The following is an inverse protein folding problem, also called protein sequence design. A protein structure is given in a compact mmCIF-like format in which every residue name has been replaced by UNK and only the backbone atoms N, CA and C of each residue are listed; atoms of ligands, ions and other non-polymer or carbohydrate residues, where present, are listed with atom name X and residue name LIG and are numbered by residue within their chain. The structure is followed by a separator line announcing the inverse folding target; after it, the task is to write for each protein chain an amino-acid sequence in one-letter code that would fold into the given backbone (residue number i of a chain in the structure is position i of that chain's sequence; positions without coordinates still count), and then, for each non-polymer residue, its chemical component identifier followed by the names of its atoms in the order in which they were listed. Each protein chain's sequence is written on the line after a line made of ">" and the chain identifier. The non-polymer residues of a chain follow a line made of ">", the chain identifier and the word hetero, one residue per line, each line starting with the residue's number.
data_IF_132643740237
#
_entry.id   IF_132643740237
#
_cell.length_a   1.000
_cell.length_b   1.000
_cell.length_c   1.000
_cell.angle_alpha   90.00
_cell.angle_beta   90.00
_cell.angle_gamma   90.00
#
_symmetry.space_group_name_H-M   'P 1'
#
loop_
_entity.id
_entity.type
_entity.pdbx_description
1 polymer ?
#
# COMPACT_ATOMS: atom_id res chain seq x y z
N UNK A 1 3.68 9.96 -40.03
CA UNK A 1 2.81 8.71 -39.67
C UNK A 1 4.06 8.00 -39.54
N UNK A 2 5.87 8.04 -39.50
CA UNK A 2 6.54 7.06 -38.97
C UNK A 2 6.51 7.30 -37.59
N UNK A 3 6.63 8.15 -37.12
CA UNK A 3 7.06 7.86 -35.08
C UNK A 3 6.02 6.91 -34.71
N UNK A 4 4.70 6.95 -35.18
CA UNK A 4 3.57 5.97 -34.61
C UNK A 4 4.46 4.40 -34.20
N UNK A 5 5.04 4.02 -35.46
CA UNK A 5 5.46 2.94 -35.63
C UNK A 5 6.96 2.71 -34.36
N UNK A 6 7.46 3.71 -34.26
CA UNK A 6 8.08 3.96 -33.10
C UNK A 6 7.69 3.67 -31.83
N UNK A 7 6.33 4.43 -31.61
CA UNK A 7 6.29 4.58 -30.26
C UNK A 7 5.15 3.66 -29.92
N UNK A 8 4.32 3.07 -30.38
CA UNK A 8 3.42 1.75 -30.59
C UNK A 8 4.93 0.64 -29.67
N UNK A 9 4.99 0.38 -29.90
CA UNK A 9 6.20 -0.78 -29.25
C UNK A 9 6.64 0.05 -28.02
N UNK A 10 7.42 0.60 -28.15
CA UNK A 10 7.68 1.87 -26.59
C UNK A 10 6.56 1.68 -25.49
N UNK A 11 5.71 2.13 -25.73
CA UNK A 11 3.77 1.98 -25.34
C UNK A 11 4.30 1.06 -24.51
N UNK A 12 3.89 -0.03 -25.26
CA UNK A 12 4.06 -1.47 -24.85
C UNK A 12 4.73 -1.99 -23.85
N UNK A 13 5.87 -1.75 -23.95
CA UNK A 13 6.91 -2.01 -23.30
C UNK A 13 6.82 -1.52 -21.95
N UNK A 14 6.47 -0.01 -21.57
CA UNK A 14 5.72 0.98 -20.80
C UNK A 14 4.77 0.24 -19.76
N UNK A 15 3.40 0.06 -20.50
CA UNK A 15 3.01 -1.51 -19.96
C UNK A 15 2.91 -2.65 -19.49
N UNK A 16 4.22 -3.07 -20.07
CA UNK A 16 4.31 -4.18 -19.78
C UNK A 16 5.42 -4.63 -18.03
N UNK A 17 6.05 -3.24 -18.28
CA UNK A 17 6.57 -2.89 -16.91
C UNK A 17 5.73 -2.34 -15.98
N UNK A 18 4.87 -1.12 -16.10
CA UNK A 18 3.66 -1.31 -15.32
C UNK A 18 2.88 -2.08 -14.87
N UNK A 19 2.42 -3.39 -15.12
CA UNK A 19 1.90 -4.52 -15.14
C UNK A 19 2.81 -4.99 -14.48
N UNK A 20 4.11 -5.57 -14.56
CA UNK A 20 4.75 -5.87 -13.56
C UNK A 20 4.91 -5.69 -12.25
N UNK A 21 5.46 -4.25 -12.36
CA UNK A 21 5.28 -3.74 -10.91
C UNK A 21 4.38 -3.40 -10.42
N UNK A 22 3.43 -3.38 -10.55
CA UNK A 22 2.05 -3.44 -10.19
C UNK A 22 1.68 -5.05 -9.65
N UNK A 23 1.67 -6.36 -10.01
CA UNK A 23 1.96 -7.16 -9.48
C UNK A 23 3.13 -7.50 -8.70
N UNK A 24 4.31 -6.93 -8.49
CA UNK A 24 4.86 -7.18 -7.56
C UNK A 24 4.40 -6.55 -6.60
N UNK A 25 3.59 -5.51 -6.54
CA UNK A 25 3.55 -4.80 -5.24
C UNK A 25 1.74 -5.45 -4.70
N UNK A 26 1.39 -6.46 -5.39
CA UNK A 26 0.42 -6.98 -4.77
C UNK A 26 0.99 -8.30 -4.01
N UNK A 27 1.94 -8.84 -4.66
CA UNK A 27 2.68 -9.99 -4.20
C UNK A 27 3.27 -9.27 -3.01
N UNK A 28 3.93 -8.20 -2.87
CA UNK A 28 5.02 -7.48 -1.70
C UNK A 28 4.51 -7.54 -0.16
N UNK A 29 2.87 -8.01 -0.38
CA UNK A 29 1.74 -7.75 0.99
C UNK A 29 1.60 -5.96 1.66
N UNK A 30 1.80 -5.09 0.46
CA UNK A 30 0.82 -3.64 0.83
C UNK A 30 0.01 -3.56 1.55
N UNK A 31 -0.81 -4.38 1.22
CA UNK A 31 -2.59 -4.19 1.70
C UNK A 31 -2.22 -5.16 3.29
N UNK A 32 -1.03 -5.90 3.67
CA UNK A 32 -1.53 -6.47 5.08
C UNK A 32 -1.02 -5.51 6.14
N UNK A 33 -0.25 -4.22 5.71
CA UNK A 33 0.19 -3.01 6.56
C UNK A 33 -1.07 -1.84 6.80
N UNK A 34 -2.26 -2.02 5.60
CA UNK A 34 -3.36 -1.76 6.02
C UNK A 34 -4.42 -2.02 6.71
N UNK A 35 -4.31 -3.49 6.90
CA UNK A 35 -5.31 -4.04 7.99
C UNK A 35 -4.75 -3.96 9.51
N UNK A 36 -3.45 -3.99 9.51
CA UNK A 36 -3.00 -3.53 10.84
C UNK A 36 -3.14 -2.17 11.54
N UNK A 37 -3.19 -1.40 10.32
CA UNK A 37 -3.56 0.73 10.78
C UNK A 37 -4.97 0.24 10.63
N UNK A 38 -5.84 -0.14 10.24
CA UNK A 38 -7.34 -0.17 10.79
C UNK A 38 -7.69 -1.06 11.73
N UNK A 39 -6.78 -2.04 12.23
CA UNK A 39 -7.28 -2.46 13.98
C UNK A 39 -7.11 -1.35 14.85
N UNK A 40 -5.69 -0.90 14.46
CA UNK A 40 -5.38 0.22 15.62
C UNK A 40 -6.22 0.96 16.19
N UNK A 41 -7.18 1.91 14.75
CA UNK A 41 -8.12 3.12 14.90
C UNK A 41 -9.44 2.84 15.70
N UNK A 42 -9.81 1.27 15.38
CA UNK A 42 -10.81 0.81 16.36
C UNK A 42 -10.68 0.40 17.51
N UNK A 43 -9.47 0.25 18.13
CA UNK A 43 -9.21 -0.41 19.52
C UNK A 43 -8.35 0.57 20.21
N UNK A 44 -7.86 1.91 19.51
CA UNK A 44 -7.16 2.51 19.89
C UNK A 44 -8.41 3.38 21.79
N UNK A 45 -9.63 2.77 20.99
CA UNK A 45 -10.67 3.32 22.12
C UNK A 45 -10.61 2.32 23.73
N UNK A 46 -9.93 1.63 23.05
CA UNK A 46 -9.87 0.54 24.33
C UNK A 46 -8.57 0.21 25.33
N UNK A 47 -7.95 1.09 25.24
CA UNK A 47 -6.25 1.31 26.02
C UNK A 47 -6.34 2.90 26.78
N UNK A 48 -7.18 3.13 27.05
CA UNK A 48 -6.68 3.87 28.07
C UNK A 48 -7.02 2.92 29.43
N UNK A 49 -5.17 2.93 30.37
CA UNK A 49 -5.59 2.16 31.15
C UNK A 49 -6.20 3.43 32.11
N UNK A 50 -7.54 2.95 32.94
CA UNK A 50 -7.65 4.22 34.45
C UNK A 50 -6.89 3.13 35.20
N UNK A 51 -5.79 4.08 35.52
CA UNK A 51 -5.00 4.09 36.95
C UNK A 51 -4.67 5.31 37.59
N UNK A 52 -4.94 6.44 37.73
CA UNK A 52 -5.46 7.34 39.07
C UNK A 52 -5.02 5.99 40.39
N UNK A 53 -3.75 5.80 40.49
CA UNK A 53 -3.39 5.68 42.23
C UNK A 53 -1.61 5.99 42.11
N UNK A 54 -0.88 6.42 41.78
CA UNK A 54 0.33 6.90 42.60
C UNK A 54 0.44 8.46 43.59
N UNK A 55 -0.96 8.44 44.27
CA UNK A 55 -0.06 9.44 45.64
C UNK A 55 0.40 9.06 46.75
N UNK A 56 1.78 9.21 46.67
CA UNK A 56 2.83 9.20 47.44
C UNK A 56 3.92 10.67 47.33
#
# INVERSE_FOLDING_TARGET
>A
MDSLYLLIPIAIVFVAIAIKLLLWAIDSGQYDDLDKEAWSILNEDKTAPKEDDDAR
#
